data_IF_634605599550
#
_entry.id   IF_634605599550
#
_cell.length_a   1.000
_cell.length_b   1.000
_cell.length_c   1.000
_cell.angle_alpha   90.00
_cell.angle_beta   90.00
_cell.angle_gamma   90.00
#
_symmetry.space_group_name_H-M   'P 1'
#
loop_
_entity.id
_entity.type
_entity.pdbx_description
1 polymer ?
#
# COMPACT_ATOMS: atom_id res chain seq x y z
N UNK A 1 -25.87 1.23 10.93
CA UNK A 1 -25.94 0.33 9.68
C UNK A 1 -24.81 -0.32 10.55
N UNK A 2 -24.14 -1.49 10.81
CA UNK A 2 -23.04 -2.44 10.86
C UNK A 2 -21.90 -1.79 9.89
N UNK A 3 -20.72 -1.51 10.49
CA UNK A 3 -19.32 -1.41 10.09
C UNK A 3 -18.89 -2.81 8.64
N UNK A 4 -19.41 -2.23 7.50
CA UNK A 4 -18.39 -2.92 5.84
C UNK A 4 -17.35 -2.76 6.05
N UNK A 5 -16.92 -3.72 5.49
CA UNK A 5 -15.44 -4.26 4.83
C UNK A 5 -15.09 -3.93 3.43
N UNK A 6 -14.54 -3.29 3.48
CA UNK A 6 -14.12 -3.38 1.19
C UNK A 6 -12.34 -3.32 0.60
N UNK A 7 -12.88 -4.16 -0.39
CA UNK A 7 -10.93 -4.02 -0.44
C UNK A 7 -10.96 -3.54 -1.86
N UNK A 8 -10.56 -2.65 -2.03
CA UNK A 8 -9.81 -1.62 -2.97
C UNK A 8 -9.27 -2.29 -3.80
N UNK A 9 -8.83 -3.05 -5.34
CA UNK A 9 -9.02 -4.09 -6.28
C UNK A 9 -7.22 -2.80 -6.62
N UNK A 10 -6.24 -3.81 -7.02
CA UNK A 10 -4.88 -3.39 -7.50
C UNK A 10 -5.25 -2.37 -9.46
N UNK A 11 -5.80 -3.19 -9.89
CA UNK A 11 -5.85 -3.45 -10.91
C UNK A 11 -6.81 -2.04 -11.44
N UNK A 12 -6.23 -1.16 -12.61
CA UNK A 12 -7.13 -0.07 -13.37
C UNK A 12 -7.92 -0.71 -14.17
N UNK A 13 -9.15 -0.57 -14.06
CA UNK A 13 -10.49 -1.05 -15.09
C UNK A 13 -10.48 -0.18 -16.08
N UNK A 14 -11.44 -0.71 -17.09
CA UNK A 14 -11.80 0.13 -18.29
C UNK A 14 -13.64 -0.75 -18.38
N UNK A 15 -14.02 0.47 -19.17
CA UNK A 15 -15.40 -0.52 -19.59
C UNK A 15 -15.32 -0.46 -21.27
N UNK A 16 -15.57 -1.45 -21.77
CA UNK A 16 -15.81 -1.71 -23.38
C UNK A 16 -17.09 -1.94 -23.49
N UNK A 17 -16.91 -0.75 -24.78
CA UNK A 17 -18.68 -1.75 -25.36
C UNK A 17 -18.25 -2.21 -26.80
N UNK A 18 -19.03 -3.22 -26.95
CA UNK A 18 -19.28 -4.30 -28.51
C UNK A 18 -20.37 -3.77 -29.05
N UNK A 19 -20.73 -4.17 -30.15
CA UNK A 19 -22.17 -4.66 -30.44
C UNK A 19 -23.11 -5.89 -30.21
N UNK A 20 -24.15 -6.23 -30.04
CA UNK A 20 -24.57 -7.15 -29.97
C UNK A 20 -24.31 -8.65 -30.64
N UNK A 21 -24.02 -8.37 -31.70
CA UNK A 21 -23.77 -9.63 -32.09
C UNK A 21 -21.57 -9.61 -33.00
N UNK A 22 -21.24 -8.69 -32.05
CA UNK A 22 -19.70 -9.00 -32.43
C UNK A 22 -19.64 -10.40 -30.95
N UNK A 23 -18.39 -10.88 -31.24
CA UNK A 23 -17.49 -12.28 -30.68
C UNK A 23 -16.38 -11.61 -30.17
N UNK A 24 -16.40 -10.57 -28.90
CA UNK A 24 -15.01 -10.63 -28.23
C UNK A 24 -14.62 -11.39 -28.11
N UNK A 25 -12.74 -11.26 -28.05
CA UNK A 25 -11.89 -12.18 -27.75
C UNK A 25 -11.65 -12.60 -26.52
N UNK A 26 -12.70 -13.39 -25.55
CA UNK A 26 -12.29 -12.79 -23.93
C UNK A 26 -11.32 -14.19 -23.82
N UNK A 27 -9.94 -13.94 -24.57
CA UNK A 27 -8.92 -14.83 -23.74
C UNK A 27 -8.31 -13.61 -22.99
N UNK A 28 -8.00 -12.31 -22.70
CA UNK A 28 -7.07 -11.42 -22.51
C UNK A 28 -8.11 -11.06 -20.91
N UNK A 29 -9.48 -10.97 -21.01
CA UNK A 29 -10.33 -10.73 -19.93
C UNK A 29 -10.48 -11.78 -18.84
N UNK A 30 -10.41 -13.20 -19.52
CA UNK A 30 -10.63 -14.58 -18.89
C UNK A 30 -9.32 -14.53 -17.80
N UNK A 31 -8.08 -14.20 -17.92
CA UNK A 31 -7.03 -13.96 -16.78
C UNK A 31 -6.76 -12.86 -16.38
N UNK A 32 -8.04 -11.97 -16.17
CA UNK A 32 -7.72 -10.81 -15.09
C UNK A 32 -8.50 -11.46 -14.04
N UNK A 33 -7.95 -10.69 -12.75
CA UNK A 33 -8.06 -10.48 -11.64
C UNK A 33 -9.65 -10.27 -11.49
N UNK A 34 -10.12 -9.55 -12.07
CA UNK A 34 -11.72 -9.40 -11.95
C UNK A 34 -12.15 -8.91 -13.44
N UNK A 35 -13.51 -9.82 -14.11
CA UNK A 35 -13.99 -9.46 -15.08
C UNK A 35 -15.26 -9.27 -14.90
N UNK A 36 -15.74 -8.73 -15.86
CA UNK A 36 -17.60 -8.61 -15.52
C UNK A 36 -18.19 -8.69 -17.44
N UNK A 37 -19.20 -9.40 -17.88
CA UNK A 37 -19.86 -10.03 -19.11
C UNK A 37 -21.13 -9.61 -19.22
N UNK A 38 -21.65 -8.45 -19.47
CA UNK A 38 -23.25 -8.37 -19.37
C UNK A 38 -23.38 -7.86 -20.91
N UNK A 39 -24.18 -8.85 -21.50
CA UNK A 39 -25.01 -8.89 -22.63
C UNK A 39 -26.61 -8.50 -22.49
N UNK A 40 -26.66 -7.64 -23.44
CA UNK A 40 -28.21 -6.75 -23.92
C UNK A 40 -28.61 -7.11 -25.04
N UNK A 41 -29.79 -6.79 -25.31
CA UNK A 41 -30.16 -6.82 -26.85
C UNK A 41 -29.62 -5.71 -27.52
N UNK A 42 -29.11 -4.50 -26.70
CA UNK A 42 -28.38 -3.79 -27.65
C UNK A 42 -26.59 -3.58 -27.53
N UNK A 43 -25.63 -4.09 -26.54
CA UNK A 43 -24.18 -4.42 -26.59
C UNK A 43 -24.03 -5.76 -25.68
N UNK A 44 -22.71 -5.65 -25.84
CA UNK A 44 -22.04 -6.56 -25.01
C UNK A 44 -21.11 -5.05 -24.35
N UNK A 45 -21.02 -5.33 -22.73
CA UNK A 45 -20.37 -4.18 -21.99
C UNK A 45 -19.40 -5.18 -21.08
N UNK A 46 -18.32 -4.85 -21.31
CA UNK A 46 -17.30 -5.80 -20.89
C UNK A 46 -16.41 -4.83 -19.54
N UNK A 47 -16.69 -5.00 -18.24
CA UNK A 47 -15.96 -4.14 -17.73
C UNK A 47 -14.52 -5.62 -16.91
N UNK A 48 -13.04 -4.78 -17.62
CA UNK A 48 -12.10 -5.53 -17.07
C UNK A 48 -10.69 -4.65 -17.26
N UNK A 49 -9.51 -5.18 -16.87
CA UNK A 49 -8.18 -4.37 -17.07
C UNK A 49 -8.24 -3.53 -18.55
N UNK A 50 -7.79 -2.53 -17.96
CA UNK A 50 -7.31 -1.44 -18.68
C UNK A 50 -6.79 -1.89 -19.78
N UNK A 51 -6.76 -1.27 -21.17
CA UNK A 51 -6.22 -2.13 -22.33
C UNK A 51 -5.95 -3.35 -23.01
N UNK A 52 -7.09 -4.28 -22.53
CA UNK A 52 -7.22 -5.39 -22.76
C UNK A 52 -7.74 -5.52 -24.12
N UNK A 53 -8.68 -5.01 -24.49
CA UNK A 53 -9.00 -4.71 -25.79
C UNK A 53 -9.16 -3.58 -27.04
N UNK A 54 -8.37 -3.85 -27.94
CA UNK A 54 -8.58 -2.82 -29.14
C UNK A 54 -9.25 -2.33 -30.17
N UNK A 55 -10.72 -3.44 -30.45
CA UNK A 55 -11.19 -3.10 -31.71
C UNK A 55 -12.35 -2.99 -30.62
N UNK A 56 -12.49 -2.37 -29.02
CA UNK A 56 -13.89 -2.59 -28.78
C UNK A 56 -14.63 -1.16 -29.49
N UNK A 57 -15.96 -0.64 -29.74
CA UNK A 57 -16.69 0.15 -30.44
C UNK A 57 -16.52 1.34 -29.39
N UNK A 58 -16.35 1.19 -27.92
CA UNK A 58 -16.06 2.69 -26.95
C UNK A 58 -15.49 2.10 -25.81
N UNK A 59 -14.79 2.59 -25.48
CA UNK A 59 -13.92 2.42 -24.30
C UNK A 59 -13.80 3.56 -23.06
N UNK A 60 -13.99 3.25 -21.77
CA UNK A 60 -14.26 3.91 -20.74
C UNK A 60 -12.89 3.89 -19.86
N UNK A 61 -12.14 4.32 -19.74
CA UNK A 61 -10.94 4.13 -18.77
C UNK A 61 -10.79 4.95 -17.37
N UNK A 62 -9.94 4.51 -16.86
CA UNK A 62 -9.70 5.18 -15.37
C UNK A 62 -10.60 4.47 -13.88
N UNK A 63 -10.98 3.24 -13.93
CA UNK A 63 -11.85 3.24 -12.85
C UNK A 63 -10.73 2.31 -11.64
N UNK A 64 -11.46 1.82 -10.80
CA UNK A 64 -10.78 1.15 -9.69
C UNK A 64 -12.29 0.43 -9.10
N UNK A 65 -12.18 -0.50 -8.49
CA UNK A 65 -13.18 -1.49 -7.52
C UNK A 65 -12.92 -1.39 -6.27
N UNK A 66 -13.94 -0.95 -5.48
CA UNK A 66 -13.74 -1.67 -4.08
C UNK A 66 -14.67 -2.95 -3.82
N UNK A 67 -14.73 -4.12 -3.83
CA UNK A 67 -15.02 -5.33 -3.68
C UNK A 67 -15.48 -4.92 -2.18
N UNK A 68 -16.70 -5.62 -2.07
CA UNK A 68 -17.77 -5.75 -0.47
C UNK A 68 -17.15 -7.09 0.35
N UNK A 69 -16.73 -6.88 1.33
CA UNK A 69 -16.01 -8.36 2.02
C UNK A 69 -17.47 -8.68 2.91
N UNK A 70 -17.13 -10.06 2.71
CA UNK A 70 -18.69 -10.87 2.77
C UNK A 70 -18.93 -11.85 2.05
N UNK A 71 -20.49 -12.52 2.68
CA UNK A 71 -21.31 -12.98 1.91
C UNK A 71 -22.23 -12.44 2.17
N UNK A 72 -23.00 -11.78 1.52
CA UNK A 72 -24.11 -11.06 1.91
C UNK A 72 -25.30 -11.76 0.98
N UNK A 73 -26.85 -11.86 2.25
CA UNK A 73 -27.96 -12.48 1.49
C UNK A 73 -28.60 -11.91 0.54
N UNK A 74 -28.97 -12.52 -0.84
CA UNK A 74 -29.56 -11.76 -1.75
C UNK A 74 -31.11 -11.16 -0.85
N UNK A 75 -31.71 -11.47 0.12
CA UNK A 75 -32.53 -10.92 0.88
C UNK A 75 -32.34 -9.94 1.57
N UNK A 76 -31.23 -9.34 1.62
CA UNK A 76 -30.60 -7.78 2.39
C UNK A 76 -30.75 -6.73 1.75
N UNK A 77 -32.04 -6.08 2.26
CA UNK A 77 -31.92 -4.65 1.62
C UNK A 77 -31.08 -3.23 2.16
N UNK A 78 -30.64 -2.39 1.42
CA UNK A 78 -30.20 -1.46 1.71
C UNK A 78 -29.00 -0.74 1.53
N UNK A 79 -28.11 -1.81 2.03
CA UNK A 79 -26.33 -1.58 1.50
C UNK A 79 -26.14 -1.11 0.22
N UNK A 80 -26.59 -1.14 -1.06
CA UNK A 80 -26.03 -0.57 -2.09
C UNK A 80 -26.59 0.81 -1.85
N UNK A 81 -28.05 0.94 -1.59
CA UNK A 81 -28.24 2.51 -1.37
C UNK A 81 -28.20 3.33 -0.35
N UNK A 82 -27.21 2.58 0.88
CA UNK A 82 -26.26 3.28 2.19
C UNK A 82 -25.07 3.71 1.28
N UNK A 83 -24.71 2.70 0.57
CA UNK A 83 -22.91 3.49 0.02
C UNK A 83 -23.23 4.38 -1.22
N UNK A 84 -24.54 4.13 -2.34
CA UNK A 84 -24.78 5.24 -3.25
C UNK A 84 -25.05 6.33 -2.43
N UNK A 85 -26.00 6.33 -1.03
CA UNK A 85 -25.74 7.54 -1.32
C UNK A 85 -24.40 8.66 -0.40
N UNK A 86 -23.94 7.56 0.74
CA UNK A 86 -22.43 8.35 0.51
C UNK A 86 -21.22 8.65 -0.08
N UNK A 87 -21.51 7.93 -1.04
CA UNK A 87 -20.30 8.54 -2.40
C UNK A 87 -21.20 9.71 -3.10
N UNK A 88 -22.47 9.90 -3.08
CA UNK A 88 -23.25 10.58 -3.74
C UNK A 88 -22.87 12.12 -3.22
N UNK A 89 -22.95 11.86 -1.72
CA UNK A 89 -22.65 13.13 -1.00
C UNK A 89 -21.46 13.72 -1.11
N UNK A 90 -20.28 13.04 -1.88
CA UNK A 90 -19.19 13.02 -2.21
C UNK A 90 -18.89 13.17 -3.27
N UNK A 91 -19.92 13.42 -3.91
CA UNK A 91 -19.45 13.72 -5.34
C UNK A 91 -18.71 12.89 -6.51
N UNK A 92 -18.88 11.54 -5.79
CA UNK A 92 -18.63 10.49 -6.45
C UNK A 92 -19.11 9.63 -7.12
N UNK A 93 -18.73 9.47 -8.66
CA UNK A 93 -19.92 8.51 -9.41
C UNK A 93 -19.22 7.21 -9.22
N UNK A 94 -20.29 5.75 -9.13
CA UNK A 94 -20.36 4.81 -9.20
C UNK A 94 -20.72 3.82 -10.39
N UNK A 95 -19.96 2.65 -10.32
CA UNK A 95 -20.45 1.76 -11.24
C UNK A 95 -20.90 0.42 -10.87
N UNK A 96 -22.01 -0.05 -10.21
CA UNK A 96 -22.41 -0.98 -9.35
C UNK A 96 -22.05 -2.39 -10.54
N UNK A 97 -21.24 -3.32 -9.75
CA UNK A 97 -21.69 -4.72 -10.59
C UNK A 97 -21.57 -5.85 -9.17
N UNK A 98 -22.91 -6.27 -8.98
CA UNK A 98 -23.39 -7.62 -8.30
C UNK A 98 -23.09 -8.78 -8.40
N UNK A 99 -22.59 -9.92 -8.01
CA UNK A 99 -22.50 -10.94 -8.14
C UNK A 99 -23.43 -11.87 -7.01
N UNK A 100 -22.74 -13.11 -7.04
CA UNK A 100 -23.77 -13.93 -6.10
C UNK A 100 -22.99 -13.98 -5.06
N UNK A 101 -22.25 -13.59 -4.51
CA UNK A 101 -21.56 -13.42 -3.65
C UNK A 101 -21.72 -12.27 -2.67
N UNK A 102 -21.02 -11.37 -3.65
CA UNK A 102 -20.87 -10.11 -2.96
C UNK A 102 -21.25 -9.05 -3.98
N UNK A 103 -21.10 -7.63 -3.36
CA UNK A 103 -20.91 -6.16 -4.76
C UNK A 103 -19.74 -6.11 -4.85
N UNK A 104 -19.46 -5.11 -5.86
CA UNK A 104 -18.44 -4.37 -6.71
C UNK A 104 -18.42 -2.85 -6.81
N UNK A 105 -17.66 -1.91 -6.41
CA UNK A 105 -18.47 -0.98 -6.61
C UNK A 105 -17.30 -0.41 -7.53
N UNK A 106 -17.41 0.18 -8.68
CA UNK A 106 -16.50 0.69 -9.46
C UNK A 106 -16.01 2.32 -8.87
N UNK A 107 -15.70 3.22 -9.20
CA UNK A 107 -15.17 4.67 -9.13
C UNK A 107 -14.23 5.22 -9.97
N UNK A 108 -14.32 6.30 -10.34
CA UNK A 108 -13.10 6.61 -11.42
C UNK A 108 -11.91 6.50 -10.24
N UNK A 109 -10.48 6.37 -10.72
CA UNK A 109 -9.48 6.20 -10.28
C UNK A 109 -8.91 7.58 -9.29
N UNK A 110 -9.54 8.55 -9.96
CA UNK A 110 -9.22 10.32 -9.67
C UNK A 110 -10.27 10.82 -8.09
N UNK A 111 -11.35 9.96 -7.96
CA UNK A 111 -11.82 9.78 -7.27
C UNK A 111 -12.11 8.82 -5.68
N UNK A 112 -10.70 8.28 -6.00
CA UNK A 112 -10.31 6.61 -4.88
C UNK A 112 -10.63 7.33 -3.75
N UNK A 113 -9.50 8.78 -3.71
CA UNK A 113 -9.57 9.50 -2.38
C UNK A 113 -10.71 9.73 -1.42
N UNK A 114 -11.56 10.16 -2.44
CA UNK A 114 -12.85 11.00 -1.74
C UNK A 114 -13.61 9.94 -1.33
N UNK A 115 -13.90 8.68 -2.29
CA UNK A 115 -14.79 7.35 -1.79
C UNK A 115 -14.26 7.10 -0.81
N UNK A 116 -12.78 6.94 -0.53
CA UNK A 116 -12.16 5.95 0.91
C UNK A 116 -12.25 7.18 2.28
N UNK A 117 -12.38 8.24 2.06
CA UNK A 117 -12.73 9.11 2.97
C UNK A 117 -14.57 9.28 3.42
N UNK A 118 -15.04 8.94 2.28
CA UNK A 118 -17.05 8.93 2.70
C UNK A 118 -17.04 8.04 3.06
N UNK A 119 -16.62 6.67 2.46
CA UNK A 119 -16.49 5.08 3.23
C UNK A 119 -16.05 4.96 5.01
N UNK A 120 -15.25 5.59 5.24
CA UNK A 120 -14.37 5.69 6.30
C UNK A 120 -14.91 6.86 7.49
N UNK A 121 -15.15 7.54 6.95
CA UNK A 121 -15.99 8.80 8.02
C UNK A 121 -17.12 8.04 7.99
N UNK A 122 -18.01 7.09 7.46
CA UNK A 122 -19.32 6.76 7.97
C UNK A 122 -19.36 5.68 8.33
N UNK A 123 -17.93 5.28 9.75
CA UNK A 123 -17.60 3.87 10.22
C UNK A 123 -17.15 3.13 9.05
N UNK A 124 -17.27 2.66 8.09
CA UNK A 124 -16.89 1.49 7.17
C UNK A 124 -15.12 1.44 7.29
N UNK A 125 -14.55 -0.12 6.41
CA UNK A 125 -13.25 -0.21 6.44
C UNK A 125 -13.06 -0.32 5.23
N UNK A 126 -11.76 0.11 4.91
CA UNK A 126 -11.38 -0.28 3.24
C UNK A 126 -10.01 -0.79 3.29
N UNK A 127 -9.55 -1.35 2.95
CA UNK A 127 -8.04 -2.46 2.71
C UNK A 127 -7.71 -2.05 1.18
N UNK A 128 -6.37 -1.39 1.30
CA UNK A 128 -5.88 -1.00 -0.14
C UNK A 128 -5.26 -2.45 -0.55
N UNK A 129 -5.37 -2.07 -1.74
CA UNK A 129 -4.96 -3.46 -2.81
C UNK A 129 -3.45 -3.46 -2.38
N UNK A 130 -2.62 -2.35 -1.94
CA UNK A 130 -1.03 -2.46 -1.88
C UNK A 130 -0.63 -3.09 -0.10
N UNK A 131 -1.95 -3.53 0.60
CA UNK A 131 -1.47 -5.05 1.67
C UNK A 131 -0.91 -5.85 0.67
N UNK A 132 0.31 -5.79 0.33
CA UNK A 132 1.34 -6.47 -0.23
C UNK A 132 1.77 -7.39 1.25
N UNK A 133 1.58 -8.79 1.44
CA UNK A 133 1.36 -9.40 2.21
C UNK A 133 2.76 -9.12 3.16
N UNK A 134 2.38 -8.41 4.39
CA UNK A 134 3.47 -8.64 5.18
C UNK A 134 3.77 -9.60 6.76
N UNK A 135 5.09 -10.33 6.73
CA UNK A 135 5.58 -11.13 7.21
C UNK A 135 6.43 -10.73 8.33
N UNK A 136 6.75 -11.46 9.36
CA UNK A 136 8.05 -11.28 9.68
C UNK A 136 9.14 -12.38 9.30
N UNK A 137 10.43 -11.74 8.70
CA UNK A 137 11.27 -12.20 7.98
C UNK A 137 11.96 -13.54 9.19
N UNK A 138 12.61 -14.41 8.26
CA UNK A 138 12.85 -15.66 9.00
C UNK A 138 14.91 -15.46 8.73
N UNK A 139 15.34 -16.01 9.28
CA UNK A 139 16.67 -16.55 9.09
C UNK A 139 17.32 -16.59 7.77
N UNK A 140 16.79 -17.47 6.91
CA UNK A 140 16.50 -17.70 5.78
C UNK A 140 16.38 -16.27 4.20
N UNK A 141 15.28 -15.50 4.92
CA UNK A 141 15.54 -13.82 4.65
C UNK A 141 16.61 -12.86 4.47
N UNK A 142 17.68 -13.44 5.47
CA UNK A 142 18.90 -12.32 5.46
C UNK A 142 19.48 -12.14 4.35
N UNK A 143 19.63 -13.06 3.24
CA UNK A 143 20.85 -12.60 2.06
C UNK A 143 19.80 -11.68 0.96
N UNK A 144 18.31 -11.81 0.68
CA UNK A 144 17.50 -11.19 0.33
C UNK A 144 17.38 -9.70 0.61
N UNK A 145 16.60 -9.95 2.24
CA UNK A 145 16.91 -8.53 3.04
C UNK A 145 17.88 -7.58 2.72
N UNK A 146 19.00 -8.53 2.93
CA UNK A 146 20.41 -7.55 2.71
C UNK A 146 20.71 -6.39 1.37
N UNK A 147 20.18 -7.66 0.18
CA UNK A 147 20.21 -6.81 -1.01
C UNK A 147 18.98 -6.11 -1.37
N UNK A 148 17.74 -5.83 -0.65
CA UNK A 148 17.03 -5.31 -0.97
C UNK A 148 17.11 -4.15 -0.14
N UNK A 149 17.32 -3.70 1.36
CA UNK A 149 17.38 -3.17 1.86
C UNK A 149 18.91 -2.12 1.19
N UNK A 150 19.98 -2.49 0.61
CA UNK A 150 20.55 -1.95 -0.22
C UNK A 150 20.50 -1.47 -1.83
N UNK A 151 19.72 -2.07 -2.31
CA UNK A 151 19.10 -1.69 -3.80
C UNK A 151 18.38 -0.26 -3.34
N UNK A 152 17.35 -0.53 -2.35
CA UNK A 152 15.91 0.40 -1.68
C UNK A 152 16.95 1.78 -1.53
N UNK A 153 18.26 2.05 -0.76
CA UNK A 153 18.76 2.64 -0.13
C UNK A 153 19.64 3.30 -1.03
N UNK A 154 19.95 2.94 -2.84
CA UNK A 154 21.26 3.56 -3.41
C UNK A 154 20.96 4.94 -4.15
N UNK A 155 19.73 5.18 -4.71
CA UNK A 155 18.97 6.74 -4.61
C UNK A 155 19.35 7.75 -3.86
N UNK A 156 18.95 6.72 -2.25
CA UNK A 156 19.93 7.89 -1.16
C UNK A 156 21.20 8.71 -0.84
N UNK A 157 21.90 7.47 -1.49
CA UNK A 157 23.32 7.38 -1.09
C UNK A 157 23.58 8.32 -2.67
N UNK A 158 23.41 8.08 -3.72
CA UNK A 158 23.68 8.78 -4.88
C UNK A 158 23.56 10.73 -4.18
N UNK A 159 22.41 10.45 -3.81
CA UNK A 159 21.64 12.27 -3.82
C UNK A 159 22.16 12.92 -2.58
N UNK A 160 23.06 12.25 -1.54
CA UNK A 160 23.39 13.10 -0.40
C UNK A 160 25.04 12.02 -0.33
N UNK A 161 25.92 12.03 -1.23
CA UNK A 161 27.01 11.46 -1.80
C UNK A 161 27.75 10.23 -1.30
N UNK A 162 27.20 9.53 -0.29
CA UNK A 162 27.02 9.04 0.74
C UNK A 162 28.06 7.23 0.19
N UNK A 163 29.61 7.21 0.67
CA UNK A 163 30.27 6.25 0.74
C UNK A 163 30.36 5.57 1.57
N UNK A 164 30.88 4.08 1.28
CA UNK A 164 31.33 3.54 2.52
C UNK A 164 32.63 4.04 3.39
N UNK A 165 33.48 5.05 2.46
CA UNK A 165 34.21 5.56 3.25
C UNK A 165 33.93 6.63 4.71
N UNK A 166 32.40 7.58 3.87
CA UNK A 166 32.20 8.83 4.36
C UNK A 166 30.89 8.16 5.77
N UNK A 167 30.17 7.25 4.96
CA UNK A 167 28.78 6.99 6.01
C UNK A 167 29.29 4.98 5.94
N UNK A 168 30.01 4.65 6.74
CA UNK A 168 30.28 3.25 6.65
C UNK A 168 28.80 2.26 6.87
N UNK A 169 27.86 3.29 7.80
CA UNK A 169 27.41 2.64 8.49
C UNK A 169 25.58 2.82 7.70
N UNK A 170 25.97 3.37 6.47
CA UNK A 170 24.48 3.80 5.86
C UNK A 170 24.33 2.74 5.26
N UNK A 171 22.37 2.22 5.40
CA UNK A 171 21.91 1.35 4.62
C UNK A 171 22.24 1.04 3.22
N UNK A 172 22.52 1.64 2.42
CA UNK A 172 22.95 1.73 1.39
C UNK A 172 24.12 0.43 0.89
N UNK A 173 24.96 0.05 2.03
CA UNK A 173 26.07 -0.05 2.46
C UNK A 173 26.43 -1.64 3.25
N UNK A 174 24.71 -2.00 3.51
CA UNK A 174 23.70 -3.24 4.41
C UNK A 174 24.13 -4.57 3.75
N UNK A 175 25.27 -5.51 4.65
CA UNK A 175 25.60 -6.63 4.81
C UNK A 175 24.87 -7.75 5.17
N UNK A 176 25.22 -9.05 4.94
CA UNK A 176 24.20 -9.77 5.64
C UNK A 176 24.39 -9.82 6.97
N UNK A 177 25.76 -9.89 7.59
CA UNK A 177 26.22 -10.15 9.05
C UNK A 177 25.51 -8.64 9.61
N UNK A 178 25.01 -7.76 9.08
CA UNK A 178 24.65 -6.51 9.94
C UNK A 178 23.35 -6.81 10.44
N UNK A 179 22.69 -8.02 9.35
CA UNK A 179 21.24 -8.42 9.42
C UNK A 179 20.87 -9.34 10.61
N UNK A 180 21.93 -10.53 10.46
CA UNK A 180 22.27 -11.20 11.38
C UNK A 180 22.43 -11.12 12.74
N UNK A 181 23.26 -9.89 13.19
CA UNK A 181 23.35 -9.30 14.72
C UNK A 181 22.39 -8.90 14.77
N UNK A 182 21.64 -7.76 13.99
CA UNK A 182 20.57 -7.21 14.36
C UNK A 182 19.18 -8.18 14.82
N UNK A 183 19.29 -8.95 13.98
CA UNK A 183 18.08 -10.26 14.66
C UNK A 183 18.84 -11.14 16.13
N UNK A 184 20.13 -10.97 16.03
CA UNK A 184 20.29 -11.61 17.48
C UNK A 184 20.54 -10.36 18.53
N UNK A 185 20.10 -9.39 18.54
CA UNK A 185 20.16 -8.67 19.38
C UNK A 185 18.02 -8.45 19.29
N UNK A 186 17.39 -9.58 18.69
CA UNK A 186 15.94 -8.92 18.83
C UNK A 186 15.14 -8.01 18.27
N UNK A 187 15.57 -7.08 17.47
CA UNK A 187 15.18 -6.66 16.26
C UNK A 187 14.77 -7.07 14.98
N UNK A 188 13.15 -7.17 15.20
CA UNK A 188 12.97 -8.03 14.46
C UNK A 188 12.38 -7.02 12.75
N UNK A 189 12.79 -8.21 11.68
CA UNK A 189 12.32 -7.82 10.53
C UNK A 189 10.85 -7.86 9.82
N UNK A 190 10.53 -7.15 8.87
CA UNK A 190 9.16 -7.54 8.01
C UNK A 190 9.63 -7.25 6.82
N UNK A 191 8.94 -8.44 5.83
CA UNK A 191 9.05 -8.28 4.73
C UNK A 191 8.07 -7.54 4.10
N UNK A 192 7.72 -7.30 3.29
CA UNK A 192 6.59 -6.94 2.15
C UNK A 192 6.38 -7.01 1.11
N UNK A 193 5.78 -8.43 0.88
CA UNK A 193 5.34 -9.10 -0.82
C UNK A 193 4.14 -8.63 -1.80
N UNK A 194 4.60 -7.89 -2.33
CA UNK A 194 3.84 -7.95 -3.52
C UNK A 194 3.80 -9.05 -4.51
N UNK A 195 3.17 -10.06 -5.17
CA UNK A 195 2.56 -10.77 -5.93
C UNK A 195 3.64 -11.78 -6.17
N UNK A 196 3.67 -12.30 -5.03
CA UNK A 196 4.74 -13.31 -4.25
C UNK A 196 6.25 -12.81 -4.07
N UNK A 197 6.44 -11.91 -4.71
CA UNK A 197 8.17 -11.07 -4.49
C UNK A 197 8.07 -10.19 -3.63
N UNK A 198 9.27 -10.16 -2.94
CA UNK A 198 9.59 -9.32 -1.95
C UNK A 198 9.36 -7.63 -2.18
N UNK A 199 9.26 -6.65 -1.74
CA UNK A 199 9.26 -5.77 -2.12
C UNK A 199 9.79 -4.39 -1.87
N UNK A 200 9.49 -4.76 -0.51
CA UNK A 200 9.96 -3.79 0.66
C UNK A 200 9.94 -4.67 2.33
N UNK A 201 10.84 -3.93 3.02
CA UNK A 201 11.18 -4.30 4.42
C UNK A 201 10.75 -3.01 5.25
N UNK A 202 10.94 -3.53 6.64
CA UNK A 202 11.13 -2.26 7.61
C UNK A 202 12.02 -3.21 8.88
N UNK A 203 12.42 -2.47 9.83
CA UNK A 203 13.39 -3.45 10.78
C UNK A 203 12.26 -2.76 12.40
N UNK A 204 11.88 -2.91 13.21
CA UNK A 204 11.54 -2.55 14.34
C UNK A 204 12.37 -3.08 15.69
N UNK A 205 12.84 -2.55 16.33
CA UNK A 205 13.71 -2.35 17.46
C UNK A 205 13.00 -1.64 18.94
N UNK A 206 12.96 -2.98 19.77
CA UNK A 206 12.58 -2.65 21.06
C UNK A 206 13.05 -2.01 22.06
N UNK A 207 13.62 -1.42 22.27
CA UNK A 207 14.38 -0.45 22.77
C UNK A 207 14.76 -0.04 24.31
N UNK A 208 12.92 0.43 24.49
CA UNK A 208 12.64 0.64 26.57
C UNK A 208 11.43 -0.24 26.29
N UNK A 209 10.46 -0.02 27.26
CA UNK A 209 9.40 -0.62 27.74
C UNK A 209 8.12 -0.15 26.80
N UNK A 210 8.13 1.33 26.60
CA UNK A 210 7.31 2.17 25.93
C UNK A 210 8.11 2.91 24.78
N UNK A 211 8.82 1.84 24.14
CA UNK A 211 9.69 3.12 23.08
C UNK A 211 10.26 1.92 22.41
N UNK A 212 9.62 1.62 20.37
CA UNK A 212 10.44 1.11 20.15
C UNK A 212 10.90 2.28 18.57
N UNK A 213 12.07 2.15 17.95
CA UNK A 213 12.33 2.90 16.81
C UNK A 213 12.26 1.60 15.47
N UNK A 214 11.86 2.41 14.77
CA UNK A 214 11.60 2.34 13.28
C UNK A 214 12.58 2.45 12.48
N UNK A 215 13.45 1.30 11.64
CA UNK A 215 14.40 1.46 11.06
C UNK A 215 14.54 0.57 9.87
N UNK A 216 15.38 1.08 8.74
CA UNK A 216 15.58 0.55 8.00
C UNK A 216 14.37 0.12 6.97
N UNK A 217 13.70 1.03 7.04
CA UNK A 217 12.32 1.13 5.88
C UNK A 217 12.85 1.40 4.54
N UNK A 218 12.53 0.29 3.79
CA UNK A 218 13.26 0.24 2.10
C UNK A 218 11.90 0.06 1.46
N UNK A 219 11.83 0.14 0.21
CA UNK A 219 10.83 -0.18 -1.11
C UNK A 219 12.01 -0.11 -2.02
N UNK A 220 11.61 -1.00 -2.90
CA UNK A 220 12.56 -0.75 -4.03
C UNK A 220 11.72 0.44 -4.84
N UNK A 221 12.51 1.20 -6.04
CA UNK A 221 12.50 1.69 -6.50
C UNK A 221 11.43 1.27 -7.51
N UNK A 222 10.86 0.65 -7.65
CA UNK A 222 10.06 0.19 -8.98
C UNK A 222 8.72 0.48 -8.42
N UNK A 223 8.84 -0.31 -6.94
CA UNK A 223 7.42 -0.53 -6.42
C UNK A 223 6.92 0.96 -5.47
N UNK A 224 7.79 1.99 -5.37
CA UNK A 224 7.56 2.67 -5.05
C UNK A 224 6.25 3.93 -5.18
N UNK A 225 5.78 5.10 -4.80
CA UNK A 225 4.57 5.69 -5.05
C UNK A 225 3.42 4.60 -4.94
N UNK A 226 3.41 3.88 -4.36
CA UNK A 226 2.00 2.65 -4.28
C UNK A 226 1.31 2.71 -2.83
N UNK A 227 1.81 3.43 -2.05
CA UNK A 227 1.21 2.91 -0.64
C UNK A 227 1.81 2.17 0.35
N UNK A 228 3.15 1.07 -0.23
CA UNK A 228 3.69 0.34 0.70
C UNK A 228 4.63 0.69 1.46
N UNK A 229 5.59 1.78 1.37
CA UNK A 229 5.97 2.47 2.87
C UNK A 229 4.95 2.93 3.92
N UNK A 230 4.18 3.31 3.35
CA UNK A 230 3.27 3.42 4.63
C UNK A 230 2.62 2.13 5.06
N UNK A 231 2.23 1.72 4.40
CA UNK A 231 1.66 -0.30 4.76
C UNK A 231 2.63 -0.60 6.00
N UNK A 232 4.27 -0.49 5.62
CA UNK A 232 4.97 -1.05 6.28
C UNK A 232 4.80 -0.18 7.92
N UNK A 233 5.13 1.23 7.86
CA UNK A 233 5.06 1.74 9.53
C UNK A 233 3.50 1.61 10.28
N UNK A 234 2.68 1.66 8.99
CA UNK A 234 1.35 1.15 10.26
C UNK A 234 0.97 -0.23 10.79
N UNK A 235 2.07 -1.30 9.97
CA UNK A 235 2.32 -2.72 10.16
C UNK A 235 3.37 -2.33 11.86
N UNK A 236 3.85 -1.44 11.92
CA UNK A 236 5.09 -0.90 13.31
C UNK A 236 4.15 -0.40 13.87
N UNK A 237 3.62 -0.01 13.59
CA UNK A 237 2.61 0.70 14.38
C UNK A 237 1.19 -0.62 15.34
N UNK A 238 0.88 -1.37 14.59
CA UNK A 238 -0.06 -2.26 14.82
C UNK A 238 0.67 -3.26 15.87
N UNK A 239 2.29 -3.68 15.54
CA UNK A 239 2.31 -4.66 16.35
C UNK A 239 3.36 -3.67 17.55
N UNK A 240 3.53 -2.38 17.30
CA UNK A 240 4.24 -1.75 18.69
C UNK A 240 2.46 -1.66 19.51
N UNK A 241 1.46 -1.23 18.95
CA UNK A 241 0.33 -1.26 20.07
C UNK A 241 -0.20 -2.71 20.62
N UNK A 242 0.37 -4.01 20.02
CA UNK A 242 0.30 -5.65 20.60
C UNK A 242 0.86 -5.54 21.60
N UNK A 243 2.12 -5.16 21.70
CA UNK A 243 2.88 -5.23 22.42
C UNK A 243 2.99 -3.87 23.88
N UNK A 244 1.83 -2.98 23.99
CA UNK A 244 1.66 -2.01 24.62
C UNK A 244 2.72 -1.11 24.50
N UNK A 245 3.56 -1.06 23.20
CA UNK A 245 4.20 0.45 22.94
C UNK A 245 3.43 1.62 22.82
N UNK A 246 3.71 2.56 23.77
CA UNK A 246 3.17 4.08 23.50
C UNK A 246 3.90 4.64 22.35
N UNK A 247 5.45 4.77 22.05
CA UNK A 247 5.86 5.71 20.93
C UNK A 247 6.59 4.87 20.08
N UNK A 248 6.71 5.75 18.98
CA UNK A 248 7.34 5.29 17.90
C UNK A 248 8.49 6.23 17.49
N UNK A 249 9.72 5.79 17.15
CA UNK A 249 10.79 6.81 16.61
C UNK A 249 11.28 6.21 15.47
N UNK A 250 12.40 7.35 14.99
CA UNK A 250 12.96 6.96 13.39
C UNK A 250 14.16 8.23 13.90
N UNK A 251 15.13 7.84 13.17
CA UNK A 251 16.14 8.65 12.38
C UNK A 251 16.14 8.46 10.95
N UNK A 252 16.45 10.15 10.77
CA UNK A 252 16.55 10.17 8.96
C UNK A 252 17.82 11.39 8.86
N UNK A 253 18.26 11.24 7.61
CA UNK A 253 18.81 12.67 7.27
C UNK A 253 18.28 13.78 7.55
N UNK A 254 17.93 14.89 7.98
CA UNK A 254 17.84 16.27 8.14
C UNK A 254 17.51 17.08 7.02
N UNK A 255 18.54 16.76 6.04
CA UNK A 255 18.46 17.52 4.51
C UNK A 255 17.42 16.49 3.77
N UNK A 256 16.92 15.47 4.01
CA UNK A 256 16.10 14.93 3.39
C UNK A 256 14.56 15.41 3.74
N UNK A 257 14.08 16.67 3.03
CA UNK A 257 13.17 17.08 3.23
C UNK A 257 11.95 16.53 2.93
N UNK A 258 12.05 15.71 2.07
CA UNK A 258 11.27 15.27 1.31
C UNK A 258 10.35 13.82 2.09
N UNK A 259 11.22 13.16 2.51
CA UNK A 259 11.09 12.08 3.32
C UNK A 259 10.40 12.54 4.57
N UNK A 260 10.76 13.97 5.34
CA UNK A 260 10.53 14.28 6.67
C UNK A 260 8.99 14.81 6.54
N UNK A 261 8.89 15.65 5.17
CA UNK A 261 7.36 16.03 5.08
C UNK A 261 6.56 14.09 4.44
N UNK A 262 7.16 13.35 4.46
CA UNK A 262 5.96 12.56 4.27
C UNK A 262 6.07 11.24 5.51
N UNK A 263 6.97 11.22 6.58
CA UNK A 263 6.84 11.14 8.07
C UNK A 263 5.67 12.20 8.64
N UNK A 264 5.86 13.59 8.29
CA UNK A 264 4.93 14.44 9.07
C UNK A 264 3.56 13.83 8.37
N UNK A 265 2.82 13.48 7.45
CA UNK A 265 1.87 13.26 6.90
C UNK A 265 1.48 11.87 7.79
N UNK A 266 2.46 11.28 7.99
CA UNK A 266 2.18 9.84 8.78
C UNK A 266 1.85 10.24 10.25
N UNK A 267 1.68 11.26 10.96
CA UNK A 267 1.34 11.75 12.43
C UNK A 267 2.81 11.88 12.83
N UNK A 268 3.89 11.91 12.27
CA UNK A 268 5.28 11.28 13.01
C UNK A 268 5.54 13.47 13.12
N UNK A 269 6.30 13.86 14.42
CA UNK A 269 6.60 15.20 14.53
C UNK A 269 8.40 15.30 14.64
N UNK A 270 8.95 15.90 14.50
CA UNK A 270 10.35 16.34 14.83
C UNK A 270 10.54 16.33 16.26
N UNK A 271 11.14 15.91 16.32
CA UNK A 271 11.40 15.89 18.22
C UNK A 271 13.41 16.60 18.33
N UNK A 272 14.17 16.39 17.42
CA UNK A 272 15.54 16.89 17.68
C UNK A 272 15.97 16.95 16.35
N UNK A 273 17.23 17.53 16.04
CA UNK A 273 17.88 17.22 14.63
C UNK A 273 19.29 17.51 15.40
N UNK A 274 20.32 16.31 15.37
CA UNK A 274 21.53 16.47 16.03
C UNK A 274 23.07 15.97 15.25
N UNK A 275 23.98 16.23 15.28
CA UNK A 275 25.22 16.31 14.25
C UNK A 275 25.61 15.15 15.14
N UNK A 276 26.57 14.02 14.21
CA UNK A 276 27.50 13.17 15.02
C UNK A 276 28.66 13.41 14.09
N UNK A 277 29.62 13.26 15.05
CA UNK A 277 30.90 13.75 14.18
C UNK A 277 31.55 12.81 13.21
N UNK A 278 31.32 11.96 13.10
CA UNK A 278 31.22 10.49 12.21
C UNK A 278 30.24 10.50 10.79
N UNK A 279 29.61 10.88 10.97
CA UNK A 279 28.24 10.96 9.79
C UNK A 279 28.77 12.60 9.00
N UNK A 280 28.19 12.89 7.68
CA UNK A 280 28.67 14.00 6.83
C UNK A 280 27.11 14.59 6.36
N UNK A 281 26.38 14.31 7.76
CA UNK A 281 24.99 15.24 7.80
C UNK A 281 24.41 14.69 8.90
N UNK A 282 23.43 15.82 9.68
CA UNK A 282 22.56 16.05 10.27
C UNK A 282 21.80 15.10 10.69
N UNK A 283 21.47 14.32 11.53
CA UNK A 283 20.42 13.42 12.24
C UNK A 283 18.85 13.88 12.43
N UNK A 284 17.82 13.69 11.92
CA UNK A 284 16.24 14.66 11.86
C UNK A 284 15.88 12.79 12.85
N UNK A 285 15.37 13.29 14.70
CA UNK A 285 15.17 12.51 14.87
C UNK A 285 13.51 13.14 15.40
N UNK A 286 12.33 11.99 14.41
CA UNK A 286 10.99 12.08 14.67
C UNK A 286 10.44 11.51 15.18
N UNK A 287 9.14 11.58 15.78
CA UNK A 287 8.12 10.23 16.99
C UNK A 287 6.88 10.71 16.90
N UNK A 288 6.34 9.61 17.23
CA UNK A 288 4.62 10.06 17.30
C UNK A 288 4.42 8.69 18.47
N UNK A 289 3.76 9.43 19.04
CA UNK A 289 2.52 8.89 20.21
C UNK A 289 1.66 7.92 19.55
N UNK A 290 1.19 6.60 20.10
CA UNK A 290 0.09 5.75 19.08
C UNK A 290 -0.95 5.33 19.92
#
# INVERSE_FOLDING_TARGET
>A
MKPLNFDLLPTALSIYRFAPDQTPDFANARHAEFYSITQTQNEISIVTTSGAFSNAAAEESGWQALKLCGVFDLSLTGILAHISGLLAEHGVALFAISTFDTDYILVKSATIPQAITALTTAGHRVNMPHAGRIRAAVRDDIPMLAKLIREANRDVAERFHLTPENAPKHTSNCQNDWIETAMDKGIVFYVLECEQMPCGCVAMEHAKPELCYLERLAVLPRYRRRGFGEALVRHVFHEARQRHIQRVEIGTIAEHVELTRWYEKLGFTLKETRTFPHLPFQVAFMGIDL
#
